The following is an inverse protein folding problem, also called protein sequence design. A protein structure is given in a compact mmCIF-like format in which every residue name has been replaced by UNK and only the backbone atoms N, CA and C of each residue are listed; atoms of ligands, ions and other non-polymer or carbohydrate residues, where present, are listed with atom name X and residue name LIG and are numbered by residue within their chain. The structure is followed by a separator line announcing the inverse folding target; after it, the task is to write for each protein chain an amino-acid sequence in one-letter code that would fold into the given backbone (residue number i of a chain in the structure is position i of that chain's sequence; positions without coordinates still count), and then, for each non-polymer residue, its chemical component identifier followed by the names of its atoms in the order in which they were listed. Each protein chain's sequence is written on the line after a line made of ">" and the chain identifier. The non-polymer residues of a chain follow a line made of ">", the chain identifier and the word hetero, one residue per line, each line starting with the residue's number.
data_IF_586095200389
#
_entry.id   IF_586095200389
#
_cell.length_a   1.000
_cell.length_b   1.000
_cell.length_c   1.000
_cell.angle_alpha   90.00
_cell.angle_beta   90.00
_cell.angle_gamma   90.00
#
_symmetry.space_group_name_H-M   'P 1'
#
loop_
_entity.id
_entity.type
_entity.pdbx_description
1 polymer ?
#
# COMPACT_ATOMS: atom_id res chain seq x y z
N UNK A 1 16.78 -18.15 -7.36
CA UNK A 1 15.33 -17.57 -7.00
C UNK A 1 15.28 -15.97 -7.07
N UNK A 2 13.89 -15.75 -8.09
CA UNK A 2 13.77 -14.91 -9.02
C UNK A 2 13.63 -13.21 -8.22
N UNK A 3 14.36 -12.95 -9.30
CA UNK A 3 14.68 -11.18 -9.51
C UNK A 3 13.11 -11.12 -9.20
N UNK A 4 12.27 -10.52 -8.12
CA UNK A 4 10.79 -9.55 -8.32
C UNK A 4 11.20 -8.66 -7.30
N UNK A 5 12.42 -7.75 -7.47
CA UNK A 5 12.75 -6.39 -7.37
C UNK A 5 11.56 -5.59 -7.90
N UNK A 6 10.69 -5.67 -7.74
CA UNK A 6 9.08 -5.30 -8.13
C UNK A 6 9.11 -4.28 -7.22
N UNK A 7 10.23 -2.92 -7.01
CA UNK A 7 10.01 -1.86 -5.94
C UNK A 7 8.83 -1.48 -6.00
N UNK A 8 8.85 -0.39 -5.15
CA UNK A 8 7.38 -0.42 -4.73
C UNK A 8 6.47 0.82 -5.72
N UNK A 9 5.35 0.55 -6.21
CA UNK A 9 4.55 1.10 -7.50
C UNK A 9 4.99 2.70 -6.95
N UNK A 10 5.44 3.42 -8.27
CA UNK A 10 5.45 5.16 -7.52
C UNK A 10 3.99 5.69 -7.65
N UNK A 11 3.09 4.87 -8.08
CA UNK A 11 1.20 5.12 -7.31
C UNK A 11 1.12 4.86 -5.82
N UNK A 12 1.63 4.20 -5.32
CA UNK A 12 1.76 3.49 -4.13
C UNK A 12 2.81 4.82 -3.01
N UNK A 13 3.78 4.38 -3.72
CA UNK A 13 4.59 5.76 -2.91
C UNK A 13 3.90 7.32 -3.13
N UNK A 14 3.49 7.50 -3.93
CA UNK A 14 3.00 9.15 -4.23
C UNK A 14 1.63 9.08 -3.28
N UNK A 15 1.06 7.91 -2.52
CA UNK A 15 0.04 8.12 -2.00
C UNK A 15 0.21 7.79 -0.80
N UNK A 16 1.26 7.14 -0.43
CA UNK A 16 1.76 6.85 1.43
C UNK A 16 2.54 8.09 1.65
N UNK A 17 3.24 8.67 0.32
CA UNK A 17 3.98 10.26 0.36
C UNK A 17 2.96 11.40 0.92
N UNK A 18 1.75 11.29 0.86
CA UNK A 18 0.40 12.24 0.69
C UNK A 18 -0.09 11.81 2.27
N UNK A 19 0.03 10.18 2.74
CA UNK A 19 -0.65 9.69 3.51
C UNK A 19 0.42 9.56 4.80
N UNK A 20 0.82 10.51 5.63
CA UNK A 20 1.81 10.03 6.50
C UNK A 20 1.45 8.61 7.50
N UNK A 21 0.25 8.74 7.65
CA UNK A 21 -0.33 7.39 8.87
C UNK A 21 -0.28 6.27 8.07
N UNK A 22 -0.50 6.03 6.81
CA UNK A 22 -0.42 5.06 6.05
C UNK A 22 1.19 4.83 5.60
N UNK A 23 1.90 5.46 5.84
CA UNK A 23 3.63 5.20 5.37
C UNK A 23 3.92 4.56 6.54
N UNK A 24 3.40 5.33 7.74
CA UNK A 24 4.13 4.66 8.87
C UNK A 24 3.25 3.26 9.38
N UNK A 25 2.32 3.31 8.89
CA UNK A 25 1.61 1.28 9.22
C UNK A 25 2.66 0.36 7.72
N UNK A 26 2.47 1.37 6.76
CA UNK A 26 2.96 0.14 5.82
C UNK A 26 4.35 0.08 5.98
N UNK A 27 5.38 1.09 6.36
CA UNK A 27 6.32 0.88 7.28
C UNK A 27 6.72 -0.48 8.29
N UNK A 28 5.42 -0.12 8.77
CA UNK A 28 5.62 -1.64 10.06
C UNK A 28 5.01 -2.61 9.58
N UNK A 29 4.18 -2.54 8.88
CA UNK A 29 3.89 -4.27 8.00
C UNK A 29 4.54 -5.17 7.65
N UNK A 30 4.88 -6.31 8.23
CA UNK A 30 5.44 -7.41 7.10
C UNK A 30 6.00 -7.09 5.97
N UNK A 31 6.96 -7.30 5.18
CA UNK A 31 7.52 -7.57 3.99
C UNK A 31 6.20 -8.45 3.23
N UNK A 32 5.53 -9.55 4.29
CA UNK A 32 4.63 -10.65 3.25
C UNK A 32 3.36 -9.63 3.22
N UNK A 33 2.61 -8.82 3.85
CA UNK A 33 1.91 -7.92 3.58
C UNK A 33 1.82 -6.89 3.11
N UNK A 34 2.73 -6.34 2.52
CA UNK A 34 3.31 -5.49 1.98
C UNK A 34 3.47 -5.53 0.40
N UNK A 35 4.65 -6.50 0.28
CA UNK A 35 4.08 -7.87 -1.01
C UNK A 35 2.81 -7.86 -1.89
N UNK A 36 1.93 -7.99 -0.57
CA UNK A 36 0.37 -8.57 -1.46
C UNK A 36 -0.37 -7.36 -1.82
N UNK A 37 -0.25 -6.43 -0.94
CA UNK A 37 -1.01 -5.03 -1.65
C UNK A 37 -0.12 -4.68 -2.70
N UNK A 38 1.31 -4.61 -2.74
CA UNK A 38 1.82 -4.66 -4.30
C UNK A 38 1.86 -5.70 -5.21
N UNK A 39 1.74 -6.35 -5.32
CA UNK A 39 1.34 -7.66 -6.61
C UNK A 39 -0.59 -7.14 -6.85
N UNK A 40 -0.96 -7.07 -5.67
CA UNK A 40 -2.76 -6.45 -6.02
C UNK A 40 -2.44 -5.04 -6.53
N UNK A 41 -2.15 -4.03 -6.59
CA UNK A 41 -2.02 -2.97 -7.10
C UNK A 41 -1.27 -3.57 -8.72
N UNK A 42 0.07 -3.99 -8.89
CA UNK A 42 0.74 -3.90 -10.06
C UNK A 42 -0.34 -4.99 -10.61
N UNK A 43 -1.59 -5.64 -10.28
CA UNK A 43 -2.65 -6.60 -11.31
C UNK A 43 -3.29 -5.89 -12.35
N UNK A 44 -3.26 -4.52 -11.90
CA UNK A 44 -3.97 -3.11 -12.66
C UNK A 44 -3.57 -3.19 -13.81
N UNK A 45 -3.55 -3.49 -15.13
CA UNK A 45 -3.31 -3.21 -16.00
C UNK A 45 -3.01 -1.64 -16.45
N UNK A 46 -4.18 -0.83 -16.21
CA UNK A 46 -3.90 0.85 -16.10
C UNK A 46 -3.53 1.11 -14.51
N UNK A 47 -2.91 2.20 -15.01
CA UNK A 47 -1.99 3.29 -13.93
C UNK A 47 -3.21 4.02 -13.18
N UNK A 48 -4.19 4.79 -14.00
CA UNK A 48 -5.39 4.88 -13.24
C UNK A 48 -6.01 4.08 -12.00
N UNK A 49 -5.95 3.03 -12.49
CA UNK A 49 -6.85 1.48 -11.56
C UNK A 49 -5.19 1.64 -10.65
N UNK A 50 -4.27 1.25 -10.93
CA UNK A 50 -3.07 0.90 -10.06
C UNK A 50 -3.14 2.05 -8.92
N UNK A 51 -3.55 3.55 -8.91
CA UNK A 51 -3.72 4.59 -8.11
C UNK A 51 -4.76 4.16 -7.42
N UNK A 52 -6.13 4.33 -7.83
CA UNK A 52 -7.19 3.85 -7.21
C UNK A 52 -7.08 2.92 -5.95
N UNK A 53 -6.07 1.37 -6.67
CA UNK A 53 -5.95 0.43 -5.84
C UNK A 53 -5.04 0.96 -4.45
N UNK A 54 -3.90 1.51 -4.50
CA UNK A 54 -3.13 2.09 -3.85
C UNK A 54 -3.87 2.91 -2.96
N UNK A 55 -4.50 4.16 -3.40
CA UNK A 55 -5.51 4.57 -2.45
C UNK A 55 -6.25 4.06 -1.41
N UNK A 56 -6.97 2.84 -1.79
CA UNK A 56 -8.11 2.36 -1.19
C UNK A 56 -6.84 1.27 -0.20
N UNK A 57 -5.79 0.84 -0.63
CA UNK A 57 -4.91 -0.23 -0.01
C UNK A 57 -4.39 0.86 0.88
N UNK A 58 -3.87 2.18 1.23
CA UNK A 58 -3.37 2.81 1.94
C UNK A 58 -4.37 3.11 3.24
N UNK A 59 -6.14 3.36 2.23
CA UNK A 59 -7.37 3.68 3.15
C UNK A 59 -7.38 2.77 4.49
N UNK A 60 -7.26 1.41 3.77
CA UNK A 60 -7.50 -0.09 4.30
C UNK A 60 -6.13 -0.56 5.38
N UNK A 61 -5.21 -0.02 5.22
CA UNK A 61 -3.80 0.02 6.45
C UNK A 61 -4.48 1.20 7.72
N UNK A 62 -4.94 2.18 7.26
CA UNK A 62 -5.18 3.18 8.16
C UNK A 62 -6.74 2.94 9.11
N UNK A 63 -7.05 2.28 8.08
CA UNK A 63 -8.62 1.97 8.94
C UNK A 63 -8.33 0.51 9.75
N UNK A 64 -7.70 -0.26 9.33
CA UNK A 64 -7.23 -1.52 9.89
C UNK A 64 -6.58 -1.64 11.00
N UNK A 65 -5.68 -1.00 11.03
CA UNK A 65 -5.00 -0.61 11.65
C UNK A 65 -4.00 0.75 12.27
N UNK A 66 -4.90 1.87 12.05
CA UNK A 66 -5.17 3.03 12.62
C UNK A 66 -6.70 3.49 12.95
N UNK A 67 -7.65 2.39 13.44
CA UNK A 67 -8.20 2.84 14.45
C UNK A 67 -7.80 2.67 15.90
N UNK A 68 -7.54 4.17 16.39
CA UNK A 68 -8.08 4.15 18.10
C UNK A 68 -9.11 3.39 18.25
N UNK A 69 -9.15 2.67 19.13
CA UNK A 69 -10.13 1.69 19.51
C UNK A 69 -11.53 2.86 20.00
N UNK A 70 -12.80 2.71 19.88
CA UNK A 70 -13.59 3.87 20.17
C UNK A 70 -13.75 3.71 21.99
N UNK A 71 -12.98 4.90 22.54
CA UNK A 71 -12.63 5.05 23.99
C UNK A 71 -14.39 5.32 24.40
#
# INVERSE_FOLDING_TARGET
>A
MSDEQAGIPIELSDVLSENKAAERIFAALPPSHRNEYLRWISEAKRAETRRRRAIKAAEMMVDKHGRPGPG
#
